data_IF_244827855554
#
_entry.id   IF_244827855554
#
_cell.length_a   1.000
_cell.length_b   1.000
_cell.length_c   1.000
_cell.angle_alpha   90.00
_cell.angle_beta   90.00
_cell.angle_gamma   90.00
#
_symmetry.space_group_name_H-M   'P 1'
#
loop_
_entity.id
_entity.type
_entity.pdbx_description
1 polymer ?
#
# COMPACT_ATOMS: atom_id res chain seq x y z
N UNK A 1 3.20 19.88 -80.87
CA UNK A 1 3.16 19.10 -79.66
C UNK A 1 3.91 19.97 -78.61
N UNK A 2 3.64 20.62 -77.60
CA UNK A 2 4.31 21.43 -76.49
C UNK A 2 4.22 20.29 -75.55
N UNK A 3 5.38 19.94 -74.50
CA UNK A 3 5.67 19.23 -73.60
C UNK A 3 5.63 20.01 -72.33
N UNK A 4 4.41 20.04 -71.88
CA UNK A 4 4.14 20.40 -70.07
C UNK A 4 4.94 19.12 -69.24
N UNK A 5 5.77 20.13 -68.63
CA UNK A 5 7.16 19.54 -67.87
C UNK A 5 5.93 19.54 -66.27
N UNK A 6 5.63 18.76 -65.46
CA UNK A 6 5.03 18.85 -64.47
C UNK A 6 6.05 18.84 -62.98
N UNK A 7 6.61 19.52 -62.19
CA UNK A 7 7.39 19.69 -61.14
C UNK A 7 6.20 19.51 -60.06
N UNK A 8 6.54 18.28 -59.42
CA UNK A 8 6.23 18.09 -58.56
C UNK A 8 6.69 18.16 -57.09
N UNK A 9 6.47 19.24 -56.36
CA UNK A 9 7.16 19.74 -55.12
C UNK A 9 6.79 18.65 -53.94
N UNK A 10 7.37 17.86 -53.18
CA UNK A 10 7.08 17.10 -52.13
C UNK A 10 7.41 17.98 -50.96
N UNK A 11 6.69 18.32 -50.11
CA UNK A 11 6.64 19.43 -48.94
C UNK A 11 6.88 17.85 -47.81
N UNK A 12 7.49 17.97 -47.14
CA UNK A 12 8.43 16.80 -45.87
C UNK A 12 7.96 18.20 -44.74
N UNK A 13 6.78 17.76 -44.33
CA UNK A 13 6.27 18.29 -42.74
C UNK A 13 7.08 17.67 -41.35
N UNK A 14 8.34 18.17 -40.96
CA UNK A 14 9.03 17.09 -39.98
C UNK A 14 8.11 17.61 -38.99
N UNK A 15 7.76 16.84 -38.63
CA UNK A 15 6.56 16.76 -37.13
C UNK A 15 7.47 16.54 -36.02
N UNK A 16 8.04 17.68 -35.67
CA UNK A 16 9.07 17.58 -34.34
C UNK A 16 7.93 16.74 -32.91
N UNK A 17 7.86 15.79 -32.75
CA UNK A 17 7.46 14.92 -31.63
C UNK A 17 8.06 15.53 -30.92
N UNK A 18 8.05 16.15 -29.10
CA UNK A 18 8.75 16.44 -28.05
C UNK A 18 8.51 15.14 -27.18
N UNK A 19 9.09 14.14 -27.84
CA UNK A 19 9.34 12.75 -26.40
C UNK A 19 9.38 14.01 -25.06
N UNK A 20 8.22 13.72 -24.19
CA UNK A 20 8.58 14.27 -22.79
C UNK A 20 10.23 12.91 -22.17
N UNK A 21 10.68 13.72 -21.50
CA UNK A 21 11.85 12.92 -20.99
C UNK A 21 11.56 12.12 -19.81
N UNK A 22 11.55 10.75 -19.73
CA UNK A 22 10.84 10.11 -18.68
C UNK A 22 11.96 10.13 -17.83
N UNK A 23 11.10 10.47 -15.88
CA UNK A 23 11.86 10.56 -15.44
C UNK A 23 12.54 9.27 -14.77
N UNK A 24 13.86 9.34 -13.89
CA UNK A 24 14.11 7.81 -13.52
C UNK A 24 14.11 8.64 -12.17
N UNK A 25 14.00 7.03 -11.27
CA UNK A 25 13.39 7.00 -9.79
C UNK A 25 14.54 6.40 -9.40
N UNK A 26 14.87 6.75 -8.46
CA UNK A 26 16.19 6.39 -7.51
C UNK A 26 15.27 5.79 -6.17
N UNK A 27 16.11 4.52 -5.19
CA UNK A 27 14.78 3.62 -4.48
C UNK A 27 15.68 4.34 -3.25
N UNK A 28 14.60 4.64 -2.22
CA UNK A 28 15.12 4.84 -0.70
C UNK A 28 15.79 2.84 0.14
N UNK A 29 16.51 2.80 -0.22
CA UNK A 29 16.80 1.46 0.48
C UNK A 29 16.57 1.24 1.71
N UNK A 30 16.02 -0.17 2.23
CA UNK A 30 15.67 -0.66 3.94
C UNK A 30 17.11 -1.01 4.46
N UNK A 31 16.77 -1.83 5.41
CA UNK A 31 18.09 -2.98 6.31
C UNK A 31 18.42 -3.96 5.23
N UNK A 32 19.72 -4.21 5.46
CA UNK A 32 20.27 -5.48 4.81
C UNK A 32 19.68 -6.71 5.46
N UNK A 33 19.19 -7.52 3.97
CA UNK A 33 19.22 -8.81 4.58
C UNK A 33 19.76 -9.96 3.54
N UNK A 34 20.39 -10.49 4.61
CA UNK A 34 21.50 -11.61 4.53
C UNK A 34 21.36 -12.85 5.33
N UNK A 35 20.74 -13.49 4.26
CA UNK A 35 20.15 -15.06 5.73
C UNK A 35 21.45 -15.91 5.18
N UNK A 36 21.88 -16.46 5.91
CA UNK A 36 22.99 -17.74 5.69
C UNK A 36 21.61 -19.01 5.16
N UNK A 37 22.46 -20.40 5.34
CA UNK A 37 21.83 -21.22 4.78
C UNK A 37 21.03 -21.95 5.96
N UNK A 38 22.02 -21.63 6.93
CA UNK A 38 21.36 -22.05 8.47
C UNK A 38 20.14 -21.31 8.97
N UNK A 39 20.40 -19.66 9.37
CA UNK A 39 19.05 -19.21 9.32
C UNK A 39 17.65 -19.48 8.43
N UNK A 40 18.04 -19.70 6.92
CA UNK A 40 17.24 -19.94 6.34
C UNK A 40 16.38 -21.58 6.65
N UNK A 41 16.90 -22.48 6.82
CA UNK A 41 16.40 -23.75 7.60
C UNK A 41 15.68 -23.12 8.77
N UNK A 42 16.26 -22.81 9.54
CA UNK A 42 15.71 -22.29 10.84
C UNK A 42 14.50 -21.59 10.80
N UNK A 43 14.49 -20.53 9.56
CA UNK A 43 13.30 -19.73 9.17
C UNK A 43 12.27 -20.40 8.40
N UNK A 44 12.61 -21.45 7.41
CA UNK A 44 11.52 -22.25 6.82
C UNK A 44 10.73 -23.35 7.71
N UNK A 45 11.36 -23.61 9.13
CA UNK A 45 11.18 -24.51 10.38
C UNK A 45 9.67 -23.26 10.93
N UNK A 46 10.35 -22.20 10.93
CA UNK A 46 9.50 -21.53 12.36
C UNK A 46 8.00 -21.01 10.93
N UNK A 47 8.46 -20.82 9.82
CA UNK A 47 6.88 -20.88 8.87
C UNK A 47 6.11 -22.13 9.40
N UNK A 48 6.61 -23.07 9.09
CA UNK A 48 6.20 -24.37 8.90
C UNK A 48 5.42 -24.29 10.40
N UNK A 49 5.93 -24.38 11.47
CA UNK A 49 4.92 -24.21 12.82
C UNK A 49 4.25 -23.15 12.85
N UNK A 50 4.15 -22.45 12.20
CA UNK A 50 2.80 -20.86 12.12
C UNK A 50 2.07 -20.97 11.52
N UNK A 51 2.45 -21.92 10.12
CA UNK A 51 1.49 -22.36 8.74
C UNK A 51 0.85 -23.69 9.64
N UNK A 52 0.93 -24.33 10.62
CA UNK A 52 -0.19 -25.01 10.95
C UNK A 52 -1.18 -24.12 12.33
N UNK A 53 -1.45 -23.51 12.25
CA UNK A 53 -2.06 -22.56 13.09
C UNK A 53 -3.14 -23.08 14.11
N UNK A 54 -1.81 -24.14 14.78
CA UNK A 54 -1.60 -24.69 16.14
C UNK A 54 -1.46 -24.21 17.40
N UNK A 55 -1.76 -24.46 18.37
CA UNK A 55 -1.29 -23.38 19.49
C UNK A 55 -0.44 -24.64 20.02
N UNK A 56 -1.08 -25.95 19.97
CA UNK A 56 0.09 -26.99 20.68
C UNK A 56 1.41 -27.43 19.97
N UNK A 57 1.08 -27.07 18.58
CA UNK A 57 2.22 -27.12 17.79
C UNK A 57 3.12 -26.49 17.97
N UNK A 58 2.74 -24.99 18.43
CA UNK A 58 3.34 -24.09 18.78
C UNK A 58 4.58 -24.40 20.27
N UNK A 59 3.72 -24.85 20.91
CA UNK A 59 3.65 -24.97 22.53
C UNK A 59 4.90 -26.33 22.27
N UNK A 60 4.71 -26.99 21.63
CA UNK A 60 5.34 -28.64 21.51
C UNK A 60 7.07 -28.01 20.80
N UNK A 61 7.24 -27.45 20.42
CA UNK A 61 8.30 -26.80 19.54
C UNK A 61 9.50 -26.08 20.35
N UNK A 62 10.57 -26.37 20.05
CA UNK A 62 11.89 -25.94 20.36
C UNK A 62 11.80 -24.57 21.14
N UNK A 63 12.42 -23.93 22.23
CA UNK A 63 12.44 -22.43 22.53
C UNK A 63 13.08 -21.34 21.38
N UNK A 64 13.87 -22.15 20.57
CA UNK A 64 14.37 -21.51 19.10
C UNK A 64 13.20 -21.25 18.09
N UNK A 65 12.86 -22.23 17.68
CA UNK A 65 11.39 -21.78 16.74
C UNK A 65 10.65 -21.25 17.51
N UNK A 66 10.16 -21.41 18.70
CA UNK A 66 9.08 -20.09 19.60
C UNK A 66 9.73 -18.97 19.27
N UNK A 67 10.57 -18.29 19.48
CA UNK A 67 11.18 -17.08 19.25
C UNK A 67 11.34 -16.51 18.03
N UNK A 68 11.18 -17.80 16.99
CA UNK A 68 11.32 -17.13 15.67
C UNK A 68 10.04 -17.11 15.26
N UNK A 69 9.18 -17.91 15.47
CA UNK A 69 7.49 -17.30 15.46
C UNK A 69 7.05 -16.29 15.98
N UNK A 70 7.55 -16.00 17.11
CA UNK A 70 7.11 -15.00 17.76
C UNK A 70 7.52 -13.42 17.01
N UNK A 71 8.81 -13.48 16.70
CA UNK A 71 9.36 -12.78 15.48
C UNK A 71 9.10 -12.19 14.14
N UNK A 72 8.56 -13.85 13.67
CA UNK A 72 7.41 -13.59 12.64
C UNK A 72 6.28 -12.68 12.72
N UNK A 73 5.43 -12.86 13.86
CA UNK A 73 4.21 -12.03 14.51
C UNK A 73 4.46 -10.66 14.85
N UNK A 74 5.79 -10.82 15.18
CA UNK A 74 6.09 -8.85 15.01
C UNK A 74 6.62 -8.16 14.21
N UNK A 75 6.73 -8.93 12.87
CA UNK A 75 7.15 -8.95 11.53
C UNK A 75 8.51 -8.25 11.29
N UNK A 76 9.25 -8.88 11.88
CA UNK A 76 10.50 -9.65 11.97
C UNK A 76 10.37 -10.94 10.59
N UNK A 77 11.77 -11.17 9.82
CA UNK A 77 12.08 -12.35 9.38
C UNK A 77 11.79 -12.37 7.81
N UNK A 78 11.40 -13.36 6.79
CA UNK A 78 11.44 -13.48 6.09
C UNK A 78 9.82 -13.15 5.31
N UNK A 79 8.84 -12.63 6.25
CA UNK A 79 8.11 -12.61 5.70
C UNK A 79 7.24 -11.02 5.65
N UNK A 80 7.51 -10.42 4.34
CA UNK A 80 7.21 -9.35 4.03
C UNK A 80 5.82 -8.60 4.75
N UNK A 81 4.67 -9.40 4.76
CA UNK A 81 3.57 -8.87 5.77
C UNK A 81 3.43 -9.81 6.82
N UNK A 82 3.19 -9.46 8.04
CA UNK A 82 2.66 -10.31 9.17
C UNK A 82 1.06 -9.38 9.35
N UNK A 83 0.79 -10.22 10.90
CA UNK A 83 -0.52 -10.17 11.27
C UNK A 83 -0.70 -8.57 11.63
N UNK A 84 -1.09 -7.79 10.88
CA UNK A 84 -1.56 -6.49 11.25
C UNK A 84 -1.97 -5.94 10.24
N UNK A 85 -2.33 -4.58 10.03
CA UNK A 85 -2.72 -3.79 9.27
C UNK A 85 -1.59 -3.48 8.37
N UNK A 86 -1.92 -3.79 6.81
CA UNK A 86 -1.52 -3.58 5.74
C UNK A 86 -1.69 -2.74 4.86
N UNK A 87 -1.40 -2.07 3.78
CA UNK A 87 -2.34 -1.21 2.61
C UNK A 87 -3.17 -2.01 1.91
N UNK A 88 -2.77 -3.66 2.17
CA UNK A 88 -3.44 -4.80 1.46
C UNK A 88 -4.61 -5.02 1.92
N UNK A 89 -4.94 -4.44 2.89
CA UNK A 89 -6.55 -4.45 3.79
C UNK A 89 -7.57 -3.59 2.92
N UNK A 90 -6.94 -2.67 2.23
CA UNK A 90 -8.36 -1.98 1.53
C UNK A 90 -8.09 -2.35 -0.15
N UNK A 91 -7.18 -3.53 -0.54
CA UNK A 91 -6.96 -4.17 -1.85
C UNK A 91 -5.67 -3.98 -2.24
N UNK A 92 -5.41 -5.28 -3.37
CA UNK A 92 -4.02 -5.14 -3.79
C UNK A 92 -4.35 -5.70 -5.11
N UNK A 93 -3.50 -6.08 -6.06
CA UNK A 93 -3.12 -6.69 -7.22
C UNK A 93 -3.90 -8.08 -7.13
N UNK A 94 -5.03 -8.28 -7.73
CA UNK A 94 -5.99 -9.12 -7.79
C UNK A 94 -5.77 -10.28 -8.76
N UNK A 95 -4.78 -9.87 -10.03
CA UNK A 95 -3.86 -10.73 -10.68
C UNK A 95 -2.43 -9.99 -11.71
N UNK A 96 -1.96 -11.08 -11.61
CA UNK A 96 -0.66 -10.66 -12.02
C UNK A 96 -0.01 -11.51 -12.76
N UNK A 97 0.52 -10.85 -14.25
CA UNK A 97 1.04 -11.79 -15.36
C UNK A 97 2.53 -11.82 -15.39
N UNK A 98 2.86 -12.23 -16.25
CA UNK A 98 4.34 -11.85 -16.38
C UNK A 98 4.63 -12.51 -17.86
N UNK A 99 5.70 -12.00 -18.58
CA UNK A 99 5.96 -12.77 -19.79
C UNK A 99 6.38 -13.59 -20.68
N UNK A 100 7.23 -14.00 -19.10
CA UNK A 100 8.07 -15.71 -19.60
C UNK A 100 7.81 -15.97 -17.95
N UNK A 101 7.78 -17.12 -17.95
CA UNK A 101 8.34 -18.01 -16.17
C UNK A 101 9.21 -19.12 -16.82
N UNK A 102 10.58 -19.44 -15.75
CA UNK A 102 11.27 -21.07 -15.73
C UNK A 102 10.06 -22.05 -15.33
N UNK A 103 9.98 -23.01 -16.01
CA UNK A 103 9.45 -24.11 -16.70
C UNK A 103 8.64 -25.30 -15.36
N UNK A 104 9.03 -24.49 -14.57
CA UNK A 104 8.86 -25.52 -13.15
C UNK A 104 7.67 -24.82 -12.22
N UNK A 105 7.10 -25.70 -11.49
CA UNK A 105 6.05 -25.34 -10.49
C UNK A 105 6.95 -23.98 -9.16
N UNK A 106 8.27 -24.03 -8.95
CA UNK A 106 8.43 -23.46 -8.23
C UNK A 106 8.98 -22.17 -8.31
N UNK A 107 8.96 -21.68 -9.67
CA UNK A 107 9.35 -19.96 -10.17
C UNK A 107 8.26 -19.32 -10.97
N UNK A 108 6.89 -19.57 -10.04
CA UNK A 108 5.92 -18.73 -11.06
C UNK A 108 5.86 -17.38 -10.83
N UNK A 109 5.18 -16.76 -11.64
CA UNK A 109 4.80 -14.87 -11.19
C UNK A 109 4.13 -15.09 -9.82
N UNK A 110 3.19 -16.38 -9.41
CA UNK A 110 2.36 -15.98 -8.25
C UNK A 110 3.44 -15.75 -6.86
N UNK A 111 4.85 -16.03 -7.35
CA UNK A 111 5.52 -16.17 -6.10
C UNK A 111 5.94 -14.28 -5.68
N UNK A 112 6.12 -13.65 -6.72
CA UNK A 112 6.47 -12.53 -7.01
C UNK A 112 5.52 -11.47 -5.88
N UNK A 113 4.72 -12.27 -5.21
CA UNK A 113 3.73 -11.10 -4.22
C UNK A 113 2.56 -12.34 -3.44
N UNK A 114 3.70 -13.54 -3.01
CA UNK A 114 2.94 -14.27 -1.87
C UNK A 114 3.59 -13.83 -0.57
N UNK A 115 4.07 -12.66 -0.10
CA UNK A 115 4.27 -12.63 0.53
C UNK A 115 6.02 -12.84 1.55
N UNK A 116 6.80 -13.79 0.71
CA UNK A 116 7.73 -14.12 1.05
C UNK A 116 8.81 -14.46 0.62
N UNK A 117 10.12 -13.90 0.93
CA UNK A 117 11.32 -13.71 0.78
C UNK A 117 12.00 -14.95 -0.04
N UNK A 118 11.43 -15.97 0.66
CA UNK A 118 11.76 -17.38 -0.05
C UNK A 118 11.38 -18.10 -1.23
N UNK A 119 10.26 -17.65 -1.63
CA UNK A 119 10.20 -17.82 -2.90
C UNK A 119 10.46 -16.52 -3.90
N UNK A 120 10.01 -17.14 -4.93
CA UNK A 120 10.69 -15.34 -6.17
C UNK A 120 9.78 -16.36 -7.79
N UNK A 121 9.81 -15.17 -8.22
CA UNK A 121 9.44 -15.37 -9.95
C UNK A 121 11.25 -15.42 -10.54
N UNK A 122 11.20 -16.38 -11.56
CA UNK A 122 12.41 -16.58 -12.62
C UNK A 122 12.17 -16.13 -13.86
N UNK A 123 12.51 -15.23 -14.29
CA UNK A 123 12.13 -15.33 -15.94
C UNK A 123 12.04 -16.31 -16.66
N UNK A 124 13.16 -16.89 -16.59
CA UNK A 124 13.05 -18.17 -17.49
C UNK A 124 13.94 -18.12 -18.67
N UNK A 125 14.11 -17.11 -19.94
CA UNK A 125 15.33 -17.09 -21.27
C UNK A 125 16.50 -17.43 -20.70
N UNK A 126 16.61 -18.46 -21.76
CA UNK A 126 18.05 -18.64 -21.97
C UNK A 126 19.10 -17.41 -21.74
N UNK A 127 18.33 -16.37 -21.46
CA UNK A 127 19.74 -15.02 -21.69
C UNK A 127 19.62 -14.31 -20.26
N UNK A 128 19.47 -13.00 -20.19
CA UNK A 128 19.53 -12.39 -18.77
C UNK A 128 17.95 -11.81 -18.62
N UNK A 129 16.72 -12.25 -19.68
CA UNK A 129 15.25 -11.84 -19.83
C UNK A 129 15.42 -10.44 -19.82
N UNK A 130 16.07 -9.85 -20.51
CA UNK A 130 15.91 -8.20 -21.02
C UNK A 130 14.92 -8.39 -21.77
N UNK A 131 13.75 -7.28 -21.84
CA UNK A 131 12.84 -6.98 -22.37
C UNK A 131 11.86 -7.95 -21.66
N UNK A 132 11.82 -8.82 -20.57
CA UNK A 132 10.80 -9.42 -19.79
C UNK A 132 10.14 -8.53 -18.84
N UNK A 133 9.10 -9.07 -18.72
CA UNK A 133 8.26 -7.72 -18.02
C UNK A 133 7.74 -9.12 -17.08
N UNK A 134 6.76 -8.31 -15.86
CA UNK A 134 5.43 -8.15 -15.23
C UNK A 134 4.69 -7.13 -15.16
N UNK A 135 3.45 -7.76 -15.23
CA UNK A 135 2.45 -7.09 -14.94
C UNK A 135 1.37 -7.30 -13.49
N UNK A 136 1.20 -6.11 -12.89
CA UNK A 136 -0.23 -6.02 -11.78
C UNK A 136 -1.29 -5.57 -12.10
N UNK A 137 -1.94 -6.17 -12.01
CA UNK A 137 -3.97 -5.41 -12.39
C UNK A 137 -4.41 -5.36 -11.11
N UNK A 138 -5.02 -3.75 -10.47
CA UNK A 138 -5.53 -3.57 -9.31
C UNK A 138 -7.16 -3.61 -10.04
N UNK A 139 -8.00 -4.27 -9.30
CA UNK A 139 -9.07 -3.53 -10.06
C UNK A 139 -9.67 -1.88 -9.99
N UNK A 140 -11.28 -1.58 -10.33
CA UNK A 140 -11.61 -0.35 -10.63
C UNK A 140 -11.87 0.13 -9.06
N UNK A 141 -11.22 1.37 -8.79
CA UNK A 141 -11.25 2.43 -7.30
C UNK A 141 -10.75 1.34 -6.30
N UNK A 142 -9.83 0.56 -6.48
CA UNK A 142 -8.71 0.19 -5.82
C UNK A 142 -8.08 1.68 -5.14
N UNK A 143 -7.92 1.14 -3.67
CA UNK A 143 -6.78 2.43 -3.11
C UNK A 143 -5.68 2.78 -3.88
N UNK A 144 -5.10 3.96 -3.52
CA UNK A 144 -4.23 4.44 -4.70
C UNK A 144 -2.92 4.34 -4.33
N UNK A 145 -2.24 3.40 -5.29
CA UNK A 145 -0.73 2.93 -5.09
C UNK A 145 0.06 4.10 -4.98
N UNK A 146 0.98 4.53 -4.38
CA UNK A 146 2.35 5.71 -3.83
C UNK A 146 3.92 5.35 -3.85
N UNK A 147 3.31 3.77 -3.73
CA UNK A 147 5.00 2.86 -3.54
C UNK A 147 5.39 1.45 -4.11
N UNK A 148 6.47 1.29 -4.76
CA UNK A 148 6.33 0.14 -5.41
C UNK A 148 7.87 -0.77 -4.47
N UNK A 149 7.56 -1.42 -3.49
CA UNK A 149 8.74 -1.96 -2.81
C UNK A 149 9.36 -3.29 -3.82
N UNK A 150 10.39 -3.23 -4.02
CA UNK A 150 11.07 -4.28 -4.16
C UNK A 150 12.19 -5.03 -3.28
N UNK A 151 12.23 -6.23 -3.51
CA UNK A 151 13.22 -7.14 -3.36
C UNK A 151 13.81 -8.29 -4.22
N UNK A 152 14.46 -7.61 -4.90
CA UNK A 152 15.36 -7.56 -6.06
C UNK A 152 16.56 -8.66 -6.03
N UNK A 153 16.38 -9.65 -6.85
CA UNK A 153 17.47 -11.34 -6.66
C UNK A 153 16.28 -11.69 -5.52
N UNK A 154 17.43 -13.06 -5.27
CA UNK A 154 16.97 -14.36 -4.36
C UNK A 154 17.12 -14.01 -2.96
N UNK A 155 16.29 -13.65 -2.27
CA UNK A 155 16.49 -13.73 -1.26
C UNK A 155 16.04 -14.59 0.01
N UNK A 156 16.01 -16.00 -0.95
CA UNK A 156 16.17 -17.09 0.46
C UNK A 156 17.22 -17.56 1.16
N UNK A 157 18.41 -17.47 0.27
CA UNK A 157 19.57 -16.48 0.96
C UNK A 157 20.59 -16.09 0.59
N UNK A 158 22.33 -15.72 0.90
CA UNK A 158 22.82 -14.75 0.34
C UNK A 158 23.27 -15.14 -0.82
N UNK A 159 23.94 -16.98 -1.10
CA UNK A 159 24.60 -17.40 -1.82
C UNK A 159 23.82 -17.39 -2.85
N UNK A 160 22.48 -17.67 -2.89
CA UNK A 160 21.24 -17.68 -3.97
C UNK A 160 21.50 -15.73 -4.67
N UNK A 161 21.46 -15.05 -3.43
CA UNK A 161 20.90 -14.04 -3.85
C UNK A 161 22.29 -13.35 -5.20
N UNK A 162 23.47 -13.94 -4.34
CA UNK A 162 24.66 -13.10 -5.11
C UNK A 162 24.44 -13.95 -6.89
N UNK A 163 24.13 -15.46 -6.72
CA UNK A 163 24.52 -16.21 -7.90
C UNK A 163 23.37 -16.10 -8.94
N UNK A 164 22.38 -15.41 -8.70
CA UNK A 164 21.47 -14.94 -9.70
C UNK A 164 21.51 -13.46 -10.09
N UNK A 165 21.02 -13.63 -11.46
CA UNK A 165 20.82 -11.94 -11.96
C UNK A 165 19.77 -11.25 -11.09
N UNK A 166 20.21 -9.79 -11.26
CA UNK A 166 19.29 -8.75 -10.63
C UNK A 166 18.75 -7.58 -11.25
N UNK A 167 17.36 -7.02 -11.51
CA UNK A 167 17.36 -6.08 -12.02
C UNK A 167 17.95 -4.92 -11.66
N UNK A 168 18.93 -4.55 -12.72
CA UNK A 168 19.66 -2.95 -12.66
C UNK A 168 18.88 -1.93 -12.93
N UNK A 169 18.18 -1.78 -14.19
CA UNK A 169 17.24 -0.83 -14.34
C UNK A 169 16.13 -1.55 -14.92
N UNK A 170 14.45 -0.79 -14.43
CA UNK A 170 13.59 -1.54 -15.59
C UNK A 170 12.87 -0.08 -15.68
N UNK A 171 11.17 -0.40 -16.91
CA UNK A 171 10.77 0.90 -17.55
C UNK A 171 9.48 0.68 -16.41
N UNK A 172 8.97 1.39 -15.58
CA UNK A 172 7.29 1.48 -14.99
C UNK A 172 6.54 1.79 -16.44
N UNK A 173 5.37 1.29 -16.33
CA UNK A 173 4.70 1.78 -17.24
C UNK A 173 3.11 1.67 -16.08
N UNK A 174 2.29 2.95 -17.03
CA UNK A 174 0.89 2.74 -15.70
C UNK A 174 -0.01 3.17 -16.98
N UNK A 175 -1.09 1.39 -17.27
CA UNK A 175 -1.47 1.43 -18.43
C UNK A 175 -1.41 1.97 -19.83
N UNK A 176 -0.30 1.00 -19.86
CA UNK A 176 0.66 0.91 -21.07
C UNK A 176 1.26 2.35 -21.60
N UNK A 177 1.14 3.55 -20.71
CA UNK A 177 1.78 4.69 -20.71
C UNK A 177 3.06 4.71 -20.24
N UNK A 178 4.52 4.76 -20.66
CA UNK A 178 5.62 4.82 -20.08
C UNK A 178 5.90 5.72 -18.82
N UNK A 179 5.83 5.31 -17.50
CA UNK A 179 5.83 6.60 -16.40
C UNK A 179 7.18 6.88 -16.12
N UNK A 180 8.20 5.51 -16.00
CA UNK A 180 9.44 6.44 -15.51
C UNK A 180 10.23 5.33 -15.62
N UNK A 181 11.75 5.33 -15.61
CA UNK A 181 12.84 4.46 -15.32
C UNK A 181 13.18 4.57 -13.51
N UNK A 182 12.69 2.75 -13.53
CA UNK A 182 13.33 2.27 -11.91
C UNK A 182 14.87 2.32 -12.25
N UNK A 183 15.77 2.87 -11.02
CA UNK A 183 17.57 2.35 -11.47
C UNK A 183 17.93 1.71 -10.18
N UNK A 184 17.54 0.65 -9.75
CA UNK A 184 17.76 -0.22 -8.76
C UNK A 184 19.57 -0.24 -8.35
N UNK A 185 19.49 -0.32 -6.91
CA UNK A 185 21.14 -0.67 -6.59
C UNK A 185 21.28 -2.14 -6.00
N UNK A 186 22.34 -2.18 -6.34
CA UNK A 186 22.96 -3.54 -6.37
C UNK A 186 23.36 -4.48 -4.63
N UNK A 187 22.23 -4.57 -3.71
CA UNK A 187 21.76 -4.76 -2.63
C UNK A 187 21.00 -5.33 -2.25
N UNK A 188 21.35 -6.64 -1.18
CA UNK A 188 20.40 -7.45 -1.08
C UNK A 188 19.08 -6.86 0.52
N UNK A 189 18.96 -5.34 0.05
CA UNK A 189 17.66 -5.13 1.20
C UNK A 189 16.24 -4.42 -0.04
N UNK A 190 15.43 -4.25 0.64
CA UNK A 190 14.50 -3.70 -0.13
C UNK A 190 14.71 -2.19 -0.46
N UNK A 191 13.84 -2.14 -1.56
CA UNK A 191 14.14 -0.54 -2.06
C UNK A 191 12.86 -0.99 -2.52
N UNK A 192 12.46 0.77 -2.15
CA UNK A 192 11.23 1.42 -2.21
C UNK A 192 11.42 2.64 -4.06
N UNK A 193 10.72 2.57 -4.40
CA UNK A 193 9.91 3.62 -5.36
C UNK A 193 9.12 4.11 -5.21
N UNK A 194 9.06 5.62 -4.89
CA UNK A 194 7.69 6.42 -4.73
C UNK A 194 7.19 7.17 -6.06
N UNK A 195 6.27 7.09 -6.17
CA UNK A 195 5.49 7.55 -7.74
C UNK A 195 4.10 8.49 -6.70
N UNK A 196 3.62 9.30 -8.07
CA UNK A 196 2.32 10.04 -7.67
C UNK A 196 1.32 9.22 -7.24
N UNK A 197 0.26 9.28 -6.02
CA UNK A 197 -0.63 8.61 -5.89
C UNK A 197 -1.54 7.99 -6.95
N UNK A 198 -1.64 7.04 -7.84
CA UNK A 198 -2.67 6.62 -8.54
C UNK A 198 -3.53 5.27 -8.01
N UNK A 199 -4.95 5.57 -8.82
CA UNK A 199 -5.75 4.72 -8.88
C UNK A 199 -6.64 4.41 -10.03
N UNK A 200 -7.36 3.38 -10.33
CA UNK A 200 -7.67 3.54 -11.87
C UNK A 200 -9.30 4.80 -11.65
N UNK A 201 -8.96 5.41 -12.38
CA UNK A 201 -10.14 6.79 -12.82
C UNK A 201 -11.61 6.62 -13.15
N UNK A 202 -11.66 5.33 -13.69
CA UNK A 202 -12.67 4.80 -14.40
C UNK A 202 -12.98 3.06 -13.65
N UNK A 203 -14.31 3.28 -13.64
CA UNK A 203 -15.51 2.28 -12.61
C UNK A 203 -15.13 1.07 -13.45
N UNK A 204 -15.05 0.95 -14.74
CA UNK A 204 -14.83 -0.08 -15.49
C UNK A 204 -13.24 -0.59 -16.44
N UNK A 205 -12.24 0.17 -15.77
CA UNK A 205 -11.13 -0.03 -15.58
C UNK A 205 -9.71 -0.61 -15.06
N UNK A 206 -9.46 -1.53 -14.89
CA UNK A 206 -8.17 -1.78 -13.73
C UNK A 206 -7.24 -0.78 -14.28
N UNK A 207 -6.48 -0.53 -12.51
CA UNK A 207 -5.20 0.04 -13.16
C UNK A 207 -3.96 -1.13 -13.39
N UNK A 208 -3.42 -0.69 -14.51
CA UNK A 208 -2.40 -2.26 -14.42
C UNK A 208 -0.94 -1.11 -14.61
N UNK A 209 0.31 -1.82 -13.41
CA UNK A 209 1.54 -1.52 -13.75
C UNK A 209 1.64 -2.31 -14.09
N UNK A 210 3.35 -2.19 -15.38
CA UNK A 210 3.78 -3.50 -15.76
C UNK A 210 5.56 -2.81 -15.85
N UNK A 211 5.86 -3.72 -15.26
CA UNK A 211 7.59 -3.50 -15.09
C UNK A 211 7.96 -4.05 -15.95
N UNK A 212 9.53 -3.54 -17.27
CA UNK A 212 9.76 -4.25 -17.88
C UNK A 212 11.28 -4.05 -17.92
N UNK A 213 12.16 -5.08 -17.76
CA UNK A 213 13.69 -5.31 -17.22
C UNK A 213 14.43 -4.55 -18.84
N UNK A 214 15.14 -3.79 -18.08
CA UNK A 214 16.25 -2.78 -19.54
C UNK A 214 17.63 -3.23 -19.42
N UNK A 215 17.70 -3.58 -18.13
CA UNK A 215 19.66 -3.92 -17.85
C UNK A 215 19.48 -4.93 -16.71
N UNK A 216 20.56 -5.64 -16.46
CA UNK A 216 20.88 -6.56 -15.29
C UNK A 216 21.81 -6.08 -14.51
N UNK A 217 22.22 -6.18 -13.21
CA UNK A 217 23.29 -6.87 -12.58
C UNK A 217 23.48 -8.69 -12.50
N UNK A 218 24.33 -8.97 -13.08
CA UNK A 218 24.52 -10.06 -13.65
C UNK A 218 25.20 -11.07 -12.49
N UNK A 219 24.45 -12.16 -11.87
CA UNK A 219 24.59 -13.32 -11.10
C UNK A 219 26.26 -13.90 -11.66
N UNK A 220 26.09 -14.46 -10.30
CA UNK A 220 27.72 -15.18 -10.33
C UNK A 220 27.89 -16.08 -10.92
N UNK A 221 26.40 -16.91 -11.00
CA UNK A 221 26.72 -18.48 -12.07
C UNK A 221 25.30 -18.18 -12.55
N UNK A 222 24.28 -18.06 -12.45
CA UNK A 222 22.82 -18.19 -13.07
C UNK A 222 22.91 -16.81 -14.33
N UNK A 223 22.11 -16.68 -15.28
CA UNK A 223 21.67 -15.35 -16.32
C UNK A 223 20.47 -14.98 -15.75
N UNK A 224 19.62 -16.04 -14.95
CA UNK A 224 18.03 -15.91 -14.61
C UNK A 224 17.92 -14.63 -13.75
N UNK A 225 17.16 -13.92 -14.16
CA UNK A 225 16.62 -12.85 -13.13
C UNK A 225 15.61 -13.25 -12.26
N UNK A 226 15.78 -13.13 -10.84
CA UNK A 226 14.78 -13.57 -10.23
C UNK A 226 14.34 -11.89 -8.94
N UNK A 227 12.93 -12.33 -8.76
CA UNK A 227 12.85 -11.24 -8.31
C UNK A 227 11.77 -11.81 -7.10
N UNK A 228 12.47 -11.92 -5.48
CA UNK A 228 11.52 -12.66 -4.81
C UNK A 228 10.29 -12.31 -4.54
N UNK A 229 9.91 -10.95 -4.22
CA UNK A 229 9.00 -10.19 -4.05
C UNK A 229 8.71 -8.49 -4.62
N UNK A 230 7.62 -8.47 -4.50
CA UNK A 230 7.16 -6.81 -5.03
C UNK A 230 5.48 -6.29 -4.53
N UNK A 231 6.29 -5.62 -3.50
CA UNK A 231 4.94 -5.26 -2.61
C UNK A 231 4.69 -4.09 -2.91
N UNK A 232 3.45 -3.23 -2.34
CA UNK A 232 3.10 -2.22 -2.89
C UNK A 232 2.35 -1.37 -1.44
N UNK A 233 2.85 -0.16 -1.66
CA UNK A 233 2.09 0.95 -0.68
C UNK A 233 1.00 2.17 -1.21
N UNK A 234 0.19 2.59 -0.54
CA UNK A 234 -0.61 3.66 -0.76
C UNK A 234 -1.50 4.31 -0.03
N UNK A 235 -2.25 5.04 -0.57
CA UNK A 235 -3.32 6.00 0.40
C UNK A 235 -4.38 5.54 0.64
N UNK A 236 -5.49 5.69 0.58
CA UNK A 236 -6.83 5.33 1.18
C UNK A 236 -7.27 4.74 1.94
N UNK A 237 -6.29 4.35 2.94
CA UNK A 237 -6.77 3.16 3.51
C UNK A 237 -7.18 3.40 5.04
N UNK A 238 -8.13 4.62 5.07
CA UNK A 238 -8.29 5.47 6.21
C UNK A 238 -9.76 5.94 5.50
N UNK A 239 -10.64 4.91 6.20
CA UNK A 239 -12.32 5.20 5.83
C UNK A 239 -13.03 5.12 7.10
N UNK A 240 -14.28 5.34 6.97
CA UNK A 240 -15.18 4.74 7.69
C UNK A 240 -16.43 3.99 6.86
N UNK A 241 -16.57 2.80 7.80
CA UNK A 241 -17.79 2.08 7.22
C UNK A 241 -18.81 2.60 6.47
N UNK A 242 -19.70 2.30 5.41
CA UNK A 242 -20.94 2.36 5.60
C UNK A 242 -21.95 2.65 6.35
N UNK A 243 -22.57 3.71 6.10
CA UNK A 243 -23.78 4.17 6.94
C UNK A 243 -23.01 4.86 8.51
N UNK A 244 -22.11 5.22 8.52
CA UNK A 244 -21.69 5.74 9.93
C UNK A 244 -22.36 7.59 9.56
N UNK A 245 -22.51 7.70 10.91
CA UNK A 245 -23.96 9.28 10.75
C UNK A 245 -22.36 10.39 10.63
N UNK A 246 -22.87 11.25 9.91
CA UNK A 246 -21.43 12.29 9.97
C UNK A 246 -22.74 13.60 10.31
N UNK A 247 -21.86 14.44 11.57
CA UNK A 247 -23.11 15.18 12.14
C UNK A 247 -22.33 16.74 11.58
N UNK A 248 -23.80 17.08 10.37
CA UNK A 248 -23.74 18.65 9.69
C UNK A 248 -23.80 19.61 10.30
N UNK A 249 -23.43 20.96 9.85
CA UNK A 249 -23.14 22.36 10.75
C UNK A 249 -24.54 22.70 11.59
N UNK A 250 -26.04 22.52 11.01
CA UNK A 250 -27.12 22.13 11.45
C UNK A 250 -27.13 21.13 12.85
N UNK A 251 -26.32 20.68 13.12
CA UNK A 251 -26.83 19.30 13.77
C UNK A 251 -27.62 18.24 13.82
N UNK A 252 -27.72 18.37 12.41
CA UNK A 252 -28.43 17.43 12.09
C UNK A 252 -27.73 15.84 11.50
N UNK A 253 -28.13 14.60 10.97
CA UNK A 253 -27.12 12.80 11.20
C UNK A 253 -26.99 13.13 9.52
N UNK A 254 -26.19 12.89 8.75
CA UNK A 254 -26.33 11.94 7.69
C UNK A 254 -25.42 10.70 7.39
N UNK A 255 -26.14 10.13 7.08
CA UNK A 255 -24.78 9.05 6.41
C UNK A 255 -23.90 9.77 5.48
N UNK A 256 -22.54 9.02 5.73
CA UNK A 256 -21.41 9.10 5.23
C UNK A 256 -21.46 9.10 3.26
N UNK A 257 -21.99 8.05 3.22
CA UNK A 257 -22.01 7.73 1.42
C UNK A 257 -23.44 8.45 0.95
N UNK A 258 -23.93 9.46 1.81
CA UNK A 258 -25.08 10.50 1.06
C UNK A 258 -24.36 12.54 1.26
N UNK A 259 -22.99 11.91 1.24
CA UNK A 259 -22.57 13.47 1.44
C UNK A 259 -22.11 14.25 0.63
N UNK A 260 -22.33 15.12 0.42
CA UNK A 260 -21.75 15.85 -1.02
C UNK A 260 -20.71 16.84 -0.88
N UNK A 261 -19.79 17.27 -2.11
CA UNK A 261 -19.08 18.12 -1.83
C UNK A 261 -19.84 19.60 -2.30
N UNK A 262 -19.05 20.52 -1.13
CA UNK A 262 -19.88 21.66 -0.80
C UNK A 262 -20.64 21.66 0.27
N UNK A 263 -21.03 20.91 0.95
CA UNK A 263 -21.81 20.46 2.17
C UNK A 263 -21.34 20.99 3.42
N UNK A 264 -21.78 21.65 4.51
CA UNK A 264 -21.34 22.46 5.99
C UNK A 264 -21.48 21.07 6.63
N UNK A 265 -20.20 20.57 7.08
CA UNK A 265 -19.90 19.53 8.49
C UNK A 265 -19.60 20.02 9.66
N UNK A 266 -20.19 19.44 11.18
CA UNK A 266 -19.61 20.21 11.95
C UNK A 266 -18.10 19.30 12.53
N UNK A 267 -17.13 20.33 13.07
CA UNK A 267 -15.64 19.89 13.37
C UNK A 267 -15.84 20.72 14.81
N UNK A 268 -14.91 19.78 15.49
CA UNK A 268 -14.21 20.08 16.91
C UNK A 268 -12.90 21.24 16.99
N UNK A 269 -13.11 22.46 17.20
CA UNK A 269 -12.12 23.29 17.32
C UNK A 269 -11.38 23.27 18.87
N UNK A 270 -9.96 22.62 19.31
CA UNK A 270 -9.51 22.34 19.75
C UNK A 270 -9.03 23.40 20.85
N UNK A 271 -8.92 24.94 20.14
CA UNK A 271 -8.33 26.06 20.58
C UNK A 271 -9.19 26.19 21.41
N UNK A 272 -10.73 26.40 20.70
CA UNK A 272 -11.81 27.95 21.25
C UNK A 272 -12.18 26.24 22.67
N UNK A 273 -12.33 24.85 21.70
CA UNK A 273 -13.10 23.98 22.46
C UNK A 273 -14.66 23.99 22.05
N UNK A 274 -15.06 24.06 20.96
CA UNK A 274 -16.63 24.38 20.73
C UNK A 274 -16.52 23.73 19.02
N UNK A 275 -17.63 23.47 18.63
CA UNK A 275 -18.03 23.19 17.39
C UNK A 275 -18.42 23.89 16.62
N UNK A 276 -17.61 23.92 15.36
CA UNK A 276 -17.64 24.51 14.28
C UNK A 276 -18.22 23.89 12.93
N UNK A 277 -18.17 24.99 11.96
CA UNK A 277 -18.27 24.21 10.67
C UNK A 277 -17.35 24.82 9.25
N UNK A 278 -17.49 23.67 8.51
CA UNK A 278 -16.66 23.84 7.64
C UNK A 278 -17.28 23.23 6.46
N UNK A 279 -16.35 23.34 5.38
CA UNK A 279 -17.49 23.29 3.75
C UNK A 279 -16.22 21.60 3.76
N UNK A 280 -16.92 21.04 2.66
CA UNK A 280 -16.61 20.19 2.31
C UNK A 280 -16.01 20.03 0.91
N UNK A 281 -14.81 20.08 0.87
CA UNK A 281 -13.63 20.53 -0.12
C UNK A 281 -13.53 18.95 -1.24
N UNK A 282 -13.83 17.87 -0.54
CA UNK A 282 -13.34 16.46 -1.27
C UNK A 282 -13.60 15.59 -0.24
N UNK A 283 -14.38 14.44 -1.02
CA UNK A 283 -14.56 12.77 -0.62
C UNK A 283 -14.28 11.79 -0.92
N UNK A 284 -13.87 10.81 -0.58
CA UNK A 284 -13.31 9.54 -0.94
C UNK A 284 -14.04 8.39 -0.68
N UNK A 285 -14.20 7.55 -1.59
CA UNK A 285 -14.93 6.41 -1.63
C UNK A 285 -13.99 5.58 -2.17
N UNK A 286 -14.10 3.96 -0.99
CA UNK A 286 -12.88 2.79 -1.73
C UNK A 286 -13.83 1.90 -1.29
N UNK A 287 -13.67 0.46 -1.34
CA UNK A 287 -14.35 -0.43 -0.58
C UNK A 287 -12.65 -1.19 -0.19
N UNK A 288 -13.24 -1.44 1.08
CA UNK A 288 -11.81 -1.77 2.21
C UNK A 288 -12.34 -3.39 2.58
N UNK A 289 -11.60 -4.11 3.05
CA UNK A 289 -11.64 -5.38 3.63
C UNK A 289 -10.80 -5.22 5.03
N UNK A 290 -11.00 -5.72 6.15
CA UNK A 290 -10.31 -6.46 7.30
C UNK A 290 -10.43 -4.92 8.00
N UNK A 291 -11.71 -4.84 8.19
CA UNK A 291 -12.05 -3.30 8.81
C UNK A 291 -12.31 -3.91 10.73
N UNK A 292 -12.12 -2.95 11.48
CA UNK A 292 -12.42 -2.85 12.92
C UNK A 292 -13.89 -1.79 13.02
N UNK A 293 -14.15 -2.75 14.29
CA UNK A 293 -15.58 -2.19 14.96
C UNK A 293 -14.64 -1.71 16.31
N UNK A 294 -15.18 -0.35 16.86
CA UNK A 294 -15.07 -0.13 17.92
C UNK A 294 -15.92 -0.27 18.81
N UNK A 295 -16.18 -0.78 19.84
CA UNK A 295 -17.38 -0.80 21.08
C UNK A 295 -17.16 0.21 21.95
N UNK A 296 -17.99 1.09 22.14
CA UNK A 296 -17.67 1.66 23.70
C UNK A 296 -18.59 1.45 24.69
N UNK A 297 -18.24 1.50 25.76
CA UNK A 297 -19.30 1.47 27.06
C UNK A 297 -21.01 1.80 27.04
N UNK A 298 -20.80 2.75 26.78
CA UNK A 298 -22.17 3.54 25.94
C UNK A 298 -22.92 2.49 25.33
N UNK A 299 -22.77 1.45 24.58
CA UNK A 299 -23.38 1.21 23.26
C UNK A 299 -22.70 1.31 22.14
N UNK A 300 -22.12 2.71 22.18
CA UNK A 300 -21.77 3.56 20.88
C UNK A 300 -20.91 2.32 20.08
N UNK A 301 -21.20 2.19 18.51
CA UNK A 301 -20.14 1.94 17.85
C UNK A 301 -20.29 2.19 16.59
N UNK A 302 -18.64 2.10 16.31
CA UNK A 302 -17.97 2.80 15.21
C UNK A 302 -16.77 1.56 13.86
N UNK A 303 -17.42 1.44 12.88
CA UNK A 303 -16.66 0.76 12.02
C UNK A 303 -15.87 1.50 11.37
N UNK A 304 -14.25 1.43 11.25
CA UNK A 304 -13.09 2.43 10.38
C UNK A 304 -12.49 1.27 10.27
N UNK A 305 -11.47 1.88 9.40
CA UNK A 305 -9.98 1.12 9.11
C UNK A 305 -8.68 1.40 10.35
N UNK A 306 -8.21 0.74 10.32
CA UNK A 306 -7.50 0.17 11.98
C UNK A 306 -6.47 1.61 11.75
N UNK A 307 -6.26 2.41 10.63
CA UNK A 307 -5.35 3.93 10.98
C UNK A 307 -6.27 4.78 10.36
N UNK A 308 -7.42 5.13 10.71
CA UNK A 308 -8.15 6.32 11.08
C UNK A 308 -8.08 6.98 12.23
N UNK A 309 -7.73 7.86 12.39
CA UNK A 309 -7.13 8.88 13.07
C UNK A 309 -8.63 9.31 14.14
N UNK A 310 -8.61 9.07 15.42
CA UNK A 310 -9.43 9.23 16.54
C UNK A 310 -9.10 10.43 17.74
N UNK A 311 -9.66 11.29 18.19
CA UNK A 311 -8.87 12.14 18.97
C UNK A 311 -9.22 11.75 20.31
N UNK A 312 -8.83 11.40 21.32
CA UNK A 312 -8.64 10.90 22.89
C UNK A 312 -7.64 11.61 23.92
N UNK A 313 -8.89 11.48 24.51
CA UNK A 313 -8.65 12.26 25.91
C UNK A 313 -6.77 11.76 26.43
N UNK A 314 -6.29 12.80 26.52
CA UNK A 314 -4.63 12.58 27.04
C UNK A 314 -3.91 12.21 26.24
N UNK A 315 -4.05 11.57 25.13
CA UNK A 315 -3.28 11.26 24.16
C UNK A 315 -3.14 12.07 23.24
N UNK A 316 -4.27 13.11 22.31
CA UNK A 316 -4.42 13.92 21.68
C UNK A 316 -4.81 12.49 20.45
N UNK A 317 -4.46 13.19 18.91
CA UNK A 317 -4.59 11.93 17.95
C UNK A 317 -4.16 10.89 18.23
N UNK A 318 -4.91 9.45 18.07
CA UNK A 318 -4.70 8.08 17.94
C UNK A 318 -5.00 7.25 17.07
N UNK A 319 -4.69 5.83 16.61
CA UNK A 319 -4.62 5.09 15.97
C UNK A 319 -4.83 3.54 16.07
N UNK A 320 -5.29 2.76 15.96
CA UNK A 320 -5.04 1.20 15.98
C UNK A 320 -3.48 1.25 15.42
N UNK A 321 -2.95 1.79 14.09
CA UNK A 321 -1.96 1.77 13.36
C UNK A 321 -0.99 3.17 13.29
N UNK A 322 -0.54 4.24 14.43
CA UNK A 322 0.12 5.52 14.02
C UNK A 322 0.74 5.37 13.09
N UNK A 323 1.63 4.46 12.73
CA UNK A 323 3.01 4.87 11.52
C UNK A 323 1.80 4.84 9.94
N UNK A 324 1.36 4.46 9.84
CA UNK A 324 0.04 4.82 8.81
C UNK A 324 -0.37 5.97 8.60
N UNK A 325 -1.18 6.22 10.20
CA UNK A 325 -1.66 7.71 9.88
C UNK A 325 -0.51 8.93 10.18
N UNK A 326 0.64 8.82 10.34
CA UNK A 326 1.44 9.81 10.35
C UNK A 326 1.85 10.43 9.20
N UNK A 327 1.47 9.66 7.98
CA UNK A 327 1.52 10.29 6.52
C UNK A 327 0.71 11.60 6.26
N UNK A 328 -0.36 11.60 6.69
CA UNK A 328 -1.24 12.71 6.43
C UNK A 328 -1.06 14.02 7.73
N UNK A 329 -1.33 14.93 7.16
CA UNK A 329 -0.81 16.62 8.07
C UNK A 329 -2.06 16.42 9.20
N UNK A 330 -0.93 16.77 10.43
CA UNK A 330 -1.52 16.99 11.71
C UNK A 330 -1.07 15.75 12.84
N UNK A 331 -0.64 14.52 11.96
CA UNK A 331 -0.38 13.39 12.33
C UNK A 331 0.43 13.07 12.92
N UNK A 332 1.63 13.52 13.03
CA UNK A 332 3.28 13.42 13.43
C UNK A 332 3.41 12.77 14.10
N UNK A 333 2.80 12.88 15.47
CA UNK A 333 3.08 12.25 16.96
C UNK A 333 2.05 11.37 17.25
N UNK A 334 0.84 10.99 16.31
CA UNK A 334 -0.16 10.06 16.98
C UNK A 334 0.17 8.88 17.28
N UNK A 335 -0.88 8.51 18.55
CA UNK A 335 -0.36 7.57 19.43
C UNK A 335 -1.57 6.10 19.11
N UNK A 336 -1.05 5.21 19.99
CA UNK A 336 -1.52 3.95 19.64
C UNK A 336 -2.74 3.68 20.97
N UNK A 337 -3.79 3.40 19.98
CA UNK A 337 -5.40 3.27 21.15
C UNK A 337 -5.24 2.09 21.63
N UNK A 338 -5.74 1.59 22.81
CA UNK A 338 -5.87 0.67 23.48
C UNK A 338 -6.74 1.13 24.07
N UNK A 339 -7.65 -0.55 24.40
CA UNK A 339 -8.85 -1.07 25.12
C UNK A 339 -8.50 0.30 26.47
N UNK A 340 -9.86 0.29 26.88
CA UNK A 340 -10.25 1.24 28.05
C UNK A 340 -9.80 3.04 27.77
N UNK A 341 -9.53 3.05 26.63
CA UNK A 341 -8.78 4.85 26.44
C UNK A 341 -10.21 5.11 26.00
N UNK A 342 -10.10 6.44 26.49
CA UNK A 342 -11.13 7.86 26.51
C UNK A 342 -11.28 8.50 25.21
N UNK A 343 -12.34 8.19 24.35
CA UNK A 343 -12.45 9.04 23.11
C UNK A 343 -13.14 10.12 23.36
N UNK A 344 -12.30 11.52 22.27
CA UNK A 344 -13.14 12.65 22.60
C UNK A 344 -14.45 12.28 21.73
N UNK A 345 -16.01 12.56 22.22
CA UNK A 345 -16.77 13.33 21.72
C UNK A 345 -17.41 14.80 21.44
N UNK A 346 -17.98 15.40 20.87
CA UNK A 346 -18.73 16.58 20.63
C UNK A 346 -19.11 17.13 21.88
N UNK A 347 -19.70 16.16 22.98
CA UNK A 347 -20.07 16.58 24.58
C UNK A 347 -19.41 16.06 25.75
N UNK A 348 -18.65 14.89 25.51
CA UNK A 348 -18.25 13.89 26.47
C UNK A 348 -17.15 13.30 25.99
N UNK A 349 -16.57 11.99 27.06
CA UNK A 349 -15.81 11.18 26.59
C UNK A 349 -16.53 9.74 26.60
N UNK A 350 -16.37 8.95 25.35
CA UNK A 350 -16.51 7.15 25.12
C UNK A 350 -15.65 6.35 26.06
N UNK A 351 -15.44 5.85 26.13
CA UNK A 351 -14.34 4.44 27.26
C UNK A 351 -14.77 3.41 26.10
N UNK A 352 -13.65 2.88 24.98
CA UNK A 352 -12.83 1.84 24.74
C UNK A 352 -13.20 0.70 25.15
N UNK A 353 -14.24 -0.51 24.90
CA UNK A 353 -14.42 -1.75 25.42
C UNK A 353 -13.84 -3.07 24.87
N UNK A 354 -14.00 -2.83 23.56
CA UNK A 354 -13.27 -3.51 22.45
C UNK A 354 -13.16 -3.45 21.29
N UNK A 355 -12.71 -3.53 20.75
CA UNK A 355 -11.68 -3.88 19.40
C UNK A 355 -12.22 -5.24 18.55
N UNK A 356 -12.91 -4.95 17.43
CA UNK A 356 -13.10 -6.45 17.31
C UNK A 356 -12.91 -6.10 15.40
N UNK A 357 -12.63 -7.21 14.93
CA UNK A 357 -11.59 -7.01 13.59
C UNK A 357 -12.77 -8.04 12.47
N UNK A 358 -13.14 -7.39 11.45
CA UNK A 358 -14.31 -7.94 10.53
C UNK A 358 -13.30 -8.35 9.87
N UNK A 359 -13.97 -10.01 9.26
CA UNK A 359 -13.69 -10.52 7.70
C UNK A 359 -14.77 -10.03 6.75
N UNK A 360 -14.20 -10.01 5.70
CA UNK A 360 -15.34 -9.47 4.44
C UNK A 360 -14.55 -7.98 4.10
N UNK A 361 -15.38 -7.83 3.10
CA UNK A 361 -15.33 -6.18 2.57
C UNK A 361 -16.31 -5.61 2.70
N UNK A 362 -16.15 -4.06 2.30
CA UNK A 362 -17.33 -3.54 3.17
C UNK A 362 -17.12 -2.02 2.37
N UNK A 363 -18.13 -1.27 1.85
CA UNK A 363 -17.67 0.17 1.43
C UNK A 363 -17.34 0.71 2.00
N UNK A 364 -16.60 2.42 2.02
CA UNK A 364 -16.60 3.29 3.41
C UNK A 364 -16.11 4.25 2.59
N UNK A 365 -16.02 4.88 3.57
CA UNK A 365 -16.27 6.93 3.02
C UNK A 365 -15.40 8.19 3.64
N UNK A 366 -14.65 8.82 3.34
CA UNK A 366 -13.92 9.48 4.40
C UNK A 366 -14.13 10.79 3.83
N UNK A 367 -14.05 11.83 4.86
CA UNK A 367 -14.09 13.56 3.92
C UNK A 367 -12.19 13.36 4.32
N UNK A 368 -11.75 13.97 3.23
CA UNK A 368 -10.15 14.01 2.88
C UNK A 368 -9.47 15.42 2.60
N UNK A 369 -10.59 16.19 2.57
CA UNK A 369 -10.10 17.39 2.60
C UNK A 369 -11.78 18.96 2.82
N UNK A 370 -11.36 19.37 3.89
CA UNK A 370 -12.23 20.58 4.45
C UNK A 370 -11.26 21.94 3.98
N UNK A 371 -12.44 22.92 3.85
CA UNK A 371 -12.32 24.67 3.92
C UNK A 371 -11.32 24.90 5.17
N UNK A 372 -11.53 24.31 5.85
CA UNK A 372 -10.89 25.09 7.79
C UNK A 372 -10.87 23.75 8.91
N UNK A 373 -10.39 23.67 9.28
CA UNK A 373 -10.57 22.26 10.40
C UNK A 373 -9.51 21.02 9.72
N UNK A 374 -9.16 20.46 10.35
CA UNK A 374 -8.67 19.09 10.85
C UNK A 374 -9.04 17.60 10.59
N UNK A 375 -10.57 17.80 11.48
CA UNK A 375 -11.37 16.98 11.62
C UNK A 375 -12.88 17.37 11.52
N UNK A 376 -13.54 16.21 11.72
CA UNK A 376 -15.02 15.68 11.44
C UNK A 376 -16.24 14.97 12.69
N UNK A 377 -16.85 15.23 13.07
CA UNK A 377 -17.44 14.40 14.10
C UNK A 377 -18.36 13.35 12.95
N UNK A 378 -18.57 12.06 13.66
CA UNK A 378 -18.79 10.96 13.13
C UNK A 378 -19.15 9.54 14.09
N UNK A 379 -20.45 9.74 14.17
CA UNK A 379 -21.35 8.16 14.88
C UNK A 379 -20.92 9.23 16.28
N UNK A 380 -20.94 10.91 16.47
CA UNK A 380 -20.65 12.03 17.72
C UNK A 380 -19.46 11.52 18.23
N UNK A 381 -18.27 10.69 17.76
CA UNK A 381 -16.64 10.56 17.82
C UNK A 381 -16.13 12.03 17.25
N UNK A 382 -14.87 12.06 17.70
CA UNK A 382 -14.16 13.07 16.55
C UNK A 382 -13.03 12.67 15.99
N UNK A 383 -12.97 12.67 15.13
CA UNK A 383 -12.59 11.67 13.74
C UNK A 383 -11.69 12.71 12.71
N UNK A 384 -10.54 12.27 12.56
CA UNK A 384 -9.45 12.86 11.53
C UNK A 384 -10.32 13.47 10.52
N UNK A 385 -9.03 14.25 9.53
CA UNK A 385 -9.56 14.84 8.04
C UNK A 385 -8.01 14.54 7.33
N UNK A 386 -8.19 13.87 6.05
CA UNK A 386 -7.19 13.19 5.64
C UNK A 386 -6.19 13.67 4.60
N UNK A 387 -6.15 14.86 4.65
CA UNK A 387 -5.62 16.07 3.98
C UNK A 387 -3.55 15.32 4.13
N UNK A 388 -3.56 15.13 2.66
CA UNK A 388 -1.97 14.69 2.24
C UNK A 388 -1.21 15.54 2.40
N UNK A 389 0.17 15.48 3.22
CA UNK A 389 1.30 16.62 2.97
C UNK A 389 1.57 16.59 1.28
N UNK A 390 1.39 17.78 1.06
CA UNK A 390 2.33 18.60 0.10
C UNK A 390 3.65 17.65 -0.16
N UNK A 391 4.06 16.65 -0.97
CA UNK A 391 5.41 16.77 -1.26
C UNK A 391 6.14 18.47 -1.24
N UNK A 392 7.26 18.42 -0.43
CA UNK A 392 8.33 19.55 -0.78
C UNK A 392 8.83 18.84 -2.04
N UNK A 393 8.51 19.64 -3.52
CA UNK A 393 9.35 19.43 -4.40
C UNK A 393 10.48 19.81 -4.66
#
# INVERSE_FOLDING_TARGET
MRKITVIVILTVIAMTNFAQDLRTLIPVVGKEINYSATEQEDWEAAIDVLNQDNYEAYQNSSAKLRDLVDKIEMGDGPLTQGVGCSWYCGGGPYKILASSELDTIKYKVDNIHDFSLFTGWVEGKSDYGIGEFIEFYFEPNSPRVNKLIFYNGYFKNHVLWESNSRIKKAKLYINNTPYAYLNFRDVSASQTFSIEPISSTDENQDLILKIEILEVYKGTKYSDVVVSEINFDGLDVHCLAKGTKVQLADGSLKNIEDLRTGELVAYFDQESNQVKSAKIEQLEKVIHHGLVKYKFESGLEITATQDHPFLVLQKGWASLTPDKSAQYVGFDNIKKVKVGDLFLTANETEKLILVDFSKGEQETYTISKLSSGDNFIANGLIVGVEELKKDER
#
